data_IF_023446233194
#
_entry.id   IF_023446233194
#
_cell.length_a   1.000
_cell.length_b   1.000
_cell.length_c   1.000
_cell.angle_alpha   90.00
_cell.angle_beta   90.00
_cell.angle_gamma   90.00
#
_symmetry.space_group_name_H-M   'P 1'
#
loop_
_entity.id
_entity.type
_entity.pdbx_description
1 polymer ?
#
# COMPACT_ATOMS: atom_id res chain seq x y z
N UNK A 1 -22.78 3.73 -19.56
CA UNK A 1 -22.45 3.34 -18.30
C UNK A 1 -21.36 3.98 -17.55
N UNK A 2 -20.41 2.90 -17.92
CA UNK A 2 -18.84 2.95 -17.14
C UNK A 2 -18.27 4.21 -17.56
N UNK A 3 -18.38 4.85 -18.28
CA UNK A 3 -17.78 6.28 -18.36
C UNK A 3 -18.13 7.88 -18.01
N UNK A 4 -19.51 7.74 -17.32
CA UNK A 4 -19.90 8.73 -16.41
C UNK A 4 -19.94 7.98 -14.82
N UNK A 5 -19.58 6.69 -14.15
CA UNK A 5 -19.00 6.54 -12.80
C UNK A 5 -17.68 6.72 -12.89
N UNK A 6 -16.60 6.62 -14.02
CA UNK A 6 -15.36 6.80 -13.85
C UNK A 6 -15.04 8.53 -13.67
N UNK A 7 -16.27 9.41 -14.76
CA UNK A 7 -16.12 11.00 -14.80
C UNK A 7 -16.62 11.33 -13.26
N UNK A 8 -17.46 10.67 -12.92
CA UNK A 8 -17.92 10.89 -10.88
C UNK A 8 -16.90 10.78 -10.23
N UNK A 9 -16.22 9.66 -10.19
CA UNK A 9 -15.35 9.26 -9.87
C UNK A 9 -13.87 10.59 -9.70
N UNK A 10 -13.79 10.89 -10.82
CA UNK A 10 -12.22 12.06 -11.12
C UNK A 10 -13.26 13.12 -10.50
N UNK A 11 -14.04 13.30 -10.09
CA UNK A 11 -15.05 14.56 -9.51
C UNK A 11 -15.17 14.59 -8.94
N UNK A 12 -14.95 13.37 -7.86
CA UNK A 12 -14.52 13.02 -6.67
C UNK A 12 -13.59 13.52 -6.13
N UNK A 13 -12.24 12.85 -6.90
CA UNK A 13 -11.01 13.24 -6.94
C UNK A 13 -10.69 14.64 -7.02
N UNK A 14 -11.35 16.17 -7.10
CA UNK A 14 -11.11 16.76 -7.12
C UNK A 14 -9.99 17.67 -7.35
N UNK A 15 -9.55 18.45 -8.49
CA UNK A 15 -8.53 19.30 -8.87
C UNK A 15 -8.97 20.40 -8.38
N UNK A 16 -8.58 21.13 -7.45
CA UNK A 16 -9.06 21.99 -6.33
C UNK A 16 -7.91 23.30 -7.47
N UNK A 17 -9.03 24.20 -7.66
CA UNK A 17 -8.60 25.02 -8.17
C UNK A 17 -8.64 26.22 -6.53
N UNK A 18 -7.67 26.94 -6.02
CA UNK A 18 -7.97 28.02 -5.18
C UNK A 18 -9.08 28.56 -4.70
N UNK A 19 -9.85 28.19 -5.35
CA UNK A 19 -11.83 28.80 -5.15
C UNK A 19 -12.35 28.43 -4.60
N UNK A 20 -12.39 26.87 -4.66
CA UNK A 20 -13.01 25.74 -4.39
C UNK A 20 -12.64 25.73 -3.06
N UNK A 21 -13.92 25.66 -1.97
CA UNK A 21 -13.58 24.77 -0.93
C UNK A 21 -13.18 23.13 -0.82
N UNK A 22 -12.72 22.84 -0.14
CA UNK A 22 -11.77 21.66 0.07
C UNK A 22 -13.22 20.91 0.29
N UNK A 23 -13.01 19.51 -0.59
CA UNK A 23 -14.21 18.48 -0.15
C UNK A 23 -14.07 18.21 0.74
N UNK A 24 -14.94 16.68 1.60
CA UNK A 24 -15.12 16.83 2.63
C UNK A 24 -14.00 15.82 2.93
N UNK A 25 -14.08 15.05 2.02
CA UNK A 25 -12.93 13.88 1.83
C UNK A 25 -11.02 14.41 2.12
N UNK A 26 -11.04 15.31 1.23
CA UNK A 26 -10.05 16.13 1.45
C UNK A 26 -9.63 16.61 2.71
N UNK A 27 -10.51 17.34 3.66
CA UNK A 27 -10.33 17.65 5.03
C UNK A 27 -10.28 17.07 6.12
N UNK A 28 -10.81 15.72 5.62
CA UNK A 28 -10.65 14.31 6.33
C UNK A 28 -9.05 14.28 6.25
N UNK A 29 -8.53 13.77 5.08
CA UNK A 29 -7.00 13.64 4.89
C UNK A 29 -6.14 14.42 4.99
N UNK A 30 -6.41 15.97 5.29
CA UNK A 30 -5.60 16.85 5.82
C UNK A 30 -5.35 16.65 7.03
N UNK A 31 -6.55 16.55 7.83
CA UNK A 31 -6.82 16.61 9.43
C UNK A 31 -5.92 15.26 10.55
N UNK A 32 -5.73 14.24 9.23
CA UNK A 32 -5.19 13.09 9.97
C UNK A 32 -3.49 13.12 9.68
N UNK A 33 -3.41 13.69 8.58
CA UNK A 33 -2.18 14.17 8.32
C UNK A 33 -1.40 15.16 9.10
N UNK A 34 -2.12 16.51 9.28
CA UNK A 34 -1.28 17.46 10.29
C UNK A 34 -1.38 16.66 11.80
N UNK A 35 -2.66 16.16 12.42
CA UNK A 35 -2.70 15.52 13.46
C UNK A 35 -1.58 14.37 13.37
N UNK A 36 -0.95 13.40 13.05
CA UNK A 36 0.09 12.91 12.60
C UNK A 36 1.37 13.55 12.51
N UNK A 37 0.86 14.62 12.08
CA UNK A 37 2.51 15.27 12.19
C UNK A 37 2.55 15.89 13.53
N UNK A 38 1.95 16.49 13.95
CA UNK A 38 1.91 17.16 15.48
C UNK A 38 2.90 16.46 16.63
N UNK A 39 1.75 15.03 15.81
CA UNK A 39 2.19 14.07 17.63
C UNK A 39 3.54 13.11 17.04
N UNK A 40 4.25 13.91 16.27
CA UNK A 40 6.05 12.74 15.70
C UNK A 40 6.82 13.08 16.45
N UNK A 41 7.27 12.24 17.08
CA UNK A 41 8.49 11.59 17.96
C UNK A 41 9.69 11.43 17.23
N UNK A 42 10.92 11.87 17.16
CA UNK A 42 12.34 11.00 16.29
C UNK A 42 12.11 9.63 16.89
N UNK A 43 12.18 9.16 18.04
CA UNK A 43 11.80 7.18 18.15
C UNK A 43 10.92 6.72 17.15
N UNK A 44 10.13 7.57 17.51
CA UNK A 44 8.57 7.26 16.67
C UNK A 44 8.80 6.90 15.07
N UNK A 45 9.65 8.41 15.02
CA UNK A 45 10.32 8.35 13.19
C UNK A 45 11.24 7.30 13.03
N UNK A 46 12.23 7.05 13.31
CA UNK A 46 12.99 6.58 13.47
C UNK A 46 12.31 4.57 13.46
N UNK A 47 11.17 4.52 14.16
CA UNK A 47 10.86 3.56 14.07
C UNK A 47 9.73 2.67 12.66
N UNK A 48 9.45 4.10 12.54
CA UNK A 48 8.16 3.96 11.52
C UNK A 48 9.17 3.61 9.48
N UNK A 49 10.32 4.48 10.20
CA UNK A 49 11.25 4.33 8.76
C UNK A 49 11.66 2.94 8.40
N UNK A 50 12.20 2.46 9.67
CA UNK A 50 12.37 1.03 9.63
C UNK A 50 11.22 0.15 8.95
N UNK A 51 10.44 0.56 9.72
CA UNK A 51 9.24 -0.13 9.04
C UNK A 51 8.97 -0.08 7.53
N UNK A 52 8.60 0.51 7.18
CA UNK A 52 8.32 1.39 5.84
C UNK A 52 9.64 0.86 4.84
N UNK A 53 10.88 0.80 5.61
CA UNK A 53 12.14 0.09 4.56
C UNK A 53 12.03 -1.09 4.46
N UNK A 54 11.33 -1.95 5.48
CA UNK A 54 11.43 -3.39 5.33
C UNK A 54 10.19 -3.78 3.76
N UNK A 55 9.33 -2.96 3.67
CA UNK A 55 8.50 -3.34 2.32
C UNK A 55 9.27 -3.95 1.40
N UNK A 56 10.25 -3.58 0.74
CA UNK A 56 11.16 -3.93 -0.64
C UNK A 56 11.36 -5.26 0.04
N UNK A 57 12.60 -5.70 1.60
CA UNK A 57 12.77 -6.70 1.93
C UNK A 57 11.76 -7.96 1.86
N UNK A 58 10.96 -7.58 2.55
CA UNK A 58 9.14 -8.35 2.35
C UNK A 58 8.51 -8.52 1.45
N UNK A 59 8.97 -7.83 0.38
CA UNK A 59 8.00 -8.42 -0.91
C UNK A 59 8.93 -9.12 -1.87
N UNK A 60 10.41 -9.44 -1.91
CA UNK A 60 11.15 -9.93 -2.62
C UNK A 60 11.64 -10.98 -1.49
N UNK A 61 12.19 -10.87 -0.01
CA UNK A 61 12.61 -12.09 0.57
C UNK A 61 11.52 -12.45 0.98
N UNK A 62 10.58 -12.76 1.23
CA UNK A 62 9.38 -13.88 1.30
C UNK A 62 9.04 -14.97 0.20
N UNK A 63 8.62 -14.14 -0.93
CA UNK A 63 8.32 -15.72 -2.32
C UNK A 63 10.03 -15.99 -2.03
N UNK A 64 11.03 -15.29 -2.11
CA UNK A 64 12.14 -16.26 -2.53
C UNK A 64 12.76 -17.10 -1.31
N UNK A 65 12.21 -16.59 0.05
CA UNK A 65 12.40 -17.57 1.36
C UNK A 65 11.34 -18.81 1.01
N UNK A 66 10.39 -18.42 0.88
CA UNK A 66 9.48 -19.90 0.38
C UNK A 66 10.25 -20.76 -1.26
N UNK A 67 10.56 -20.30 -2.38
CA UNK A 67 11.38 -20.69 -3.30
C UNK A 67 12.73 -21.82 -2.13
N UNK A 68 13.40 -20.71 -2.61
CA UNK A 68 14.68 -21.87 -1.57
C UNK A 68 14.00 -22.84 -0.83
N UNK A 69 13.38 -22.39 0.32
CA UNK A 69 12.83 -24.02 1.17
C UNK A 69 11.84 -24.63 0.70
N UNK A 70 11.26 -24.57 -0.87
CA UNK A 70 10.35 -25.56 -1.72
C UNK A 70 11.45 -26.63 -2.12
N UNK A 71 12.42 -25.25 -2.96
CA UNK A 71 13.67 -26.38 -3.58
C UNK A 71 14.25 -27.45 -2.78
N UNK A 72 14.84 -26.81 -1.24
CA UNK A 72 15.66 -27.64 -0.74
C UNK A 72 14.85 -28.38 -0.26
N UNK A 73 13.26 -28.21 0.46
CA UNK A 73 12.41 -29.47 0.90
C UNK A 73 11.89 -30.23 -0.32
N UNK A 74 12.44 -29.81 -1.19
CA UNK A 74 11.55 -31.10 -2.41
C UNK A 74 9.90 -30.48 -2.40
N UNK A 75 9.67 -29.70 -1.72
CA UNK A 75 8.06 -29.13 -1.59
C UNK A 75 7.41 -28.48 -3.12
N UNK A 76 6.82 -29.20 -3.80
CA UNK A 76 6.02 -28.92 -5.10
C UNK A 76 5.13 -27.31 -4.46
N UNK A 77 4.18 -27.94 -3.43
CA UNK A 77 3.44 -26.72 -2.91
C UNK A 77 4.16 -25.66 -2.30
N UNK A 78 5.29 -25.15 -1.71
CA UNK A 78 5.88 -24.66 -1.31
C UNK A 78 6.40 -23.75 -2.40
N UNK A 79 6.79 -24.38 -3.39
CA UNK A 79 7.25 -23.71 -4.49
C UNK A 79 6.07 -23.09 -5.39
N UNK A 80 4.56 -23.44 -5.40
CA UNK A 80 3.81 -22.87 -6.01
C UNK A 80 3.28 -21.98 -4.97
N UNK A 81 3.44 -21.98 -4.17
CA UNK A 81 2.72 -21.17 -3.09
C UNK A 81 3.40 -19.57 -3.23
N UNK A 82 5.05 -19.82 -3.45
CA UNK A 82 6.03 -19.02 -3.53
C UNK A 82 5.95 -18.04 -4.90
N UNK A 83 5.49 -18.42 -5.87
CA UNK A 83 4.90 -18.49 -7.29
C UNK A 83 3.72 -17.29 -7.25
N UNK A 84 3.09 -18.06 -6.77
CA UNK A 84 1.75 -17.34 -6.39
C UNK A 84 1.45 -16.10 -5.49
N UNK A 85 2.57 -16.13 -4.40
CA UNK A 85 3.02 -14.27 -3.52
C UNK A 85 3.22 -13.72 -4.52
N UNK A 86 4.06 -14.24 -5.16
CA UNK A 86 5.87 -13.02 -6.27
C UNK A 86 4.50 -12.57 -7.44
N UNK A 87 3.89 -13.36 -7.86
CA UNK A 87 2.91 -12.48 -8.92
C UNK A 87 1.82 -11.96 -8.55
N UNK A 88 1.57 -12.60 -7.20
CA UNK A 88 0.25 -11.57 -6.60
C UNK A 88 1.23 -9.81 -6.22
N UNK A 89 2.07 -9.56 -5.74
CA UNK A 89 2.88 -8.61 -5.28
C UNK A 89 3.33 -8.00 -6.98
N UNK A 90 3.26 -8.69 -7.52
CA UNK A 90 4.00 -7.78 -8.92
C UNK A 90 2.72 -7.29 -9.77
N UNK A 91 1.79 -8.20 -9.41
CA UNK A 91 0.36 -7.52 -10.22
C UNK A 91 -0.01 -6.19 -9.38
N UNK A 92 -0.22 -6.72 -8.41
CA UNK A 92 -0.54 -5.22 -7.20
C UNK A 92 0.90 -3.92 -7.79
N UNK A 93 1.71 -4.10 -8.22
CA UNK A 93 2.83 -3.22 -8.59
C UNK A 93 2.09 -2.61 -9.55
N UNK A 94 2.25 -3.33 -10.81
CA UNK A 94 1.78 -3.27 -11.79
C UNK A 94 0.57 -2.17 -12.14
N UNK A 95 -0.96 -2.79 -11.26
CA UNK A 95 -1.66 -1.90 -11.17
C UNK A 95 -1.77 -0.61 -10.24
N UNK A 96 -0.85 -0.35 -9.74
CA UNK A 96 -0.54 0.12 -8.49
C UNK A 96 0.10 1.71 -9.39
N UNK A 97 1.85 1.18 -10.28
CA UNK A 97 1.95 1.60 -11.59
C UNK A 97 0.91 2.76 -12.41
N UNK A 98 0.04 1.76 -12.68
CA UNK A 98 -0.90 2.13 -13.89
C UNK A 98 -1.99 3.47 -13.24
N UNK A 99 -2.92 3.15 -12.00
CA UNK A 99 -3.61 3.84 -11.42
C UNK A 99 -3.09 5.18 -11.04
N UNK A 100 -1.51 5.43 -10.68
CA UNK A 100 -0.58 6.81 -10.23
C UNK A 100 -0.64 7.73 -11.86
N UNK A 101 -0.36 6.81 -12.44
CA UNK A 101 -0.32 7.76 -13.99
C UNK A 101 -1.81 8.01 -14.43
N UNK A 102 -2.64 7.58 -14.58
CA UNK A 102 -4.47 7.91 -14.51
C UNK A 102 -4.52 8.85 -13.91
N UNK A 103 -4.58 8.94 -12.53
CA UNK A 103 -4.86 9.49 -11.45
C UNK A 103 -4.44 10.60 -11.15
N UNK A 104 -2.97 10.61 -10.96
CA UNK A 104 -2.08 11.81 -11.02
C UNK A 104 -2.28 12.50 -9.67
N UNK A 105 -2.42 12.28 -8.23
CA UNK A 105 -2.78 12.80 -7.09
C UNK A 105 -1.45 13.29 -6.67
N UNK A 106 -1.48 14.66 -6.50
CA UNK A 106 -0.46 15.46 -5.83
C UNK A 106 -0.18 15.06 -4.32
N UNK A 107 0.85 14.89 -3.56
CA UNK A 107 1.20 14.43 -2.13
C UNK A 107 0.47 15.03 -0.89
N UNK A 108 0.83 14.94 -0.21
CA UNK A 108 0.12 16.09 0.83
C UNK A 108 0.85 16.55 1.38
N UNK A 109 2.37 16.85 1.12
CA UNK A 109 3.22 17.94 1.27
C UNK A 109 3.19 18.71 0.04
N UNK A 110 2.75 18.92 -1.83
CA UNK A 110 2.35 19.40 -2.32
C UNK A 110 1.66 20.24 -2.33
N UNK A 111 0.30 20.01 -1.68
CA UNK A 111 -0.89 20.06 -2.25
C UNK A 111 -0.87 21.23 -0.73
N UNK A 112 -0.61 20.59 0.75
CA UNK A 112 -0.79 21.60 1.53
C UNK A 112 0.36 22.12 2.23
N UNK A 113 1.04 22.93 2.57
CA UNK A 113 2.43 23.51 3.14
C UNK A 113 2.32 22.81 4.19
N UNK A 114 1.24 23.44 5.34
CA UNK A 114 1.20 22.60 6.41
C UNK A 114 2.14 21.50 6.80
N UNK A 115 2.01 20.27 5.98
CA UNK A 115 1.95 19.01 6.23
C UNK A 115 3.40 18.79 5.51
N UNK A 116 4.57 18.80 6.68
CA UNK A 116 5.97 18.84 6.58
C UNK A 116 6.61 17.21 6.59
N UNK A 117 6.64 16.58 5.51
CA UNK A 117 6.77 15.68 5.29
C UNK A 117 8.20 15.11 6.26
N UNK A 118 8.37 13.28 6.55
CA UNK A 118 9.48 13.07 6.92
C UNK A 118 10.87 13.31 5.74
N UNK A 119 10.53 12.97 4.67
CA UNK A 119 11.16 12.85 3.69
C UNK A 119 10.30 13.05 2.55
N UNK A 120 10.65 13.91 0.77
CA UNK A 120 10.22 13.58 0.32
C UNK A 120 10.21 13.05 -0.93
N UNK A 121 9.12 12.05 -1.33
CA UNK A 121 8.86 11.10 -1.96
C UNK A 121 8.53 11.26 -2.98
N UNK A 122 9.07 10.57 -4.63
CA UNK A 122 8.88 11.00 -5.53
C UNK A 122 7.53 10.67 -6.21
N UNK A 123 6.84 10.98 -7.53
CA UNK A 123 5.92 10.53 -8.10
C UNK A 123 4.41 11.17 -7.55
N UNK A 124 3.49 10.17 -8.13
CA UNK A 124 1.85 10.71 -7.63
C UNK A 124 1.81 10.16 -5.95
N UNK A 125 0.85 10.45 -5.27
CA UNK A 125 0.46 9.34 -4.49
C UNK A 125 -0.74 8.97 -4.40
N UNK A 126 -1.56 8.86 -5.07
CA UNK A 126 -2.84 7.59 -5.14
C UNK A 126 -2.44 6.34 -6.18
N UNK A 127 -2.50 5.17 -5.70
CA UNK A 127 -2.60 4.03 -4.25
C UNK A 127 -1.31 4.56 -3.98
N UNK A 128 -1.27 3.80 -2.11
CA UNK A 128 0.02 3.49 -1.94
C UNK A 128 0.62 2.63 -2.09
N UNK A 129 1.45 2.65 -2.82
CA UNK A 129 2.67 1.54 -3.32
C UNK A 129 2.99 0.80 -2.55
N UNK A 130 3.52 0.94 -1.15
CA UNK A 130 4.21 0.24 0.08
C UNK A 130 2.91 -0.04 0.64
N UNK A 131 1.54 0.64 0.97
CA UNK A 131 0.13 -0.53 1.38
C UNK A 131 -0.16 -1.57 0.39
N UNK A 132 0.00 -1.38 -0.90
CA UNK A 132 -1.00 -1.76 -1.92
C UNK A 132 0.17 -3.40 -1.98
N UNK A 133 1.22 -3.35 -1.71
CA UNK A 133 2.29 -4.73 -2.33
C UNK A 133 2.43 -5.50 -1.05
N UNK A 134 2.53 -4.85 0.32
CA UNK A 134 2.60 -5.18 1.61
C UNK A 134 0.99 -6.09 1.63
N UNK A 135 0.31 -5.50 1.66
CA UNK A 135 -1.06 -5.94 1.80
C UNK A 135 -1.47 -7.02 0.58
N UNK A 136 -1.05 -7.05 -0.25
CA UNK A 136 -1.00 -7.89 -1.19
C UNK A 136 0.07 -9.56 -0.51
N UNK A 137 1.25 -9.05 -0.56
CA UNK A 137 2.18 -9.97 0.16
C UNK A 137 1.01 -10.78 1.45
N UNK A 138 0.79 -10.03 2.19
CA UNK A 138 0.10 -10.52 3.59
C UNK A 138 -1.09 -11.60 3.52
N UNK A 139 -1.71 -10.71 2.18
CA UNK A 139 -3.11 -11.61 1.65
C UNK A 139 -2.79 -13.11 1.39
N UNK A 140 -2.01 -12.89 0.10
CA UNK A 140 -1.43 -13.99 -0.35
C UNK A 140 -0.91 -15.23 0.46
N UNK A 141 0.01 -15.00 1.65
CA UNK A 141 0.15 -15.55 2.48
C UNK A 141 -0.88 -16.05 3.19
N UNK A 142 -1.83 -15.52 3.62
CA UNK A 142 -3.12 -15.72 4.32
C UNK A 142 -3.80 -16.85 3.79
N UNK A 143 -4.19 -16.84 2.25
CA UNK A 143 -4.46 -17.52 1.55
C UNK A 143 -3.96 -19.04 1.45
N UNK A 144 -2.60 -18.57 1.41
CA UNK A 144 -1.57 -20.13 1.08
C UNK A 144 -1.45 -21.03 2.31
N UNK A 145 -1.17 -20.19 3.16
CA UNK A 145 -0.78 -20.60 4.73
C UNK A 145 -2.07 -20.52 6.01
N UNK A 146 -3.45 -20.90 5.36
CA UNK A 146 -4.43 -20.54 6.37
C UNK A 146 -4.20 -20.81 8.31
N UNK A 147 -3.38 -20.50 8.63
CA UNK A 147 -2.84 -20.47 10.46
C UNK A 147 -2.66 -18.98 10.58
N UNK A 148 -3.36 -18.97 12.08
CA UNK A 148 -3.50 -17.56 12.40
C UNK A 148 -1.90 -17.20 12.70
N UNK A 149 -0.53 -18.28 12.87
CA UNK A 149 0.59 -17.72 13.35
C UNK A 149 1.65 -17.38 12.27
N UNK A 150 0.64 -17.31 11.32
CA UNK A 150 1.21 -16.49 9.62
C UNK A 150 0.30 -15.60 9.67
N UNK A 151 -1.05 -15.24 9.44
CA UNK A 151 -1.99 -14.06 8.89
C UNK A 151 -1.47 -13.23 10.49
N UNK A 152 -1.29 -13.50 11.06
CA UNK A 152 -1.33 -12.58 12.44
C UNK A 152 -0.30 -11.28 12.28
N UNK A 153 0.81 -12.29 11.88
CA UNK A 153 2.42 -11.14 12.10
C UNK A 153 2.34 -10.83 10.58
N UNK A 154 1.69 -11.27 9.43
CA UNK A 154 1.82 -10.86 8.20
C UNK A 154 0.71 -9.15 7.61
N UNK A 155 -0.17 -9.82 8.34
CA UNK A 155 -1.30 -8.28 8.51
C UNK A 155 -0.27 -7.36 9.72
N UNK A 156 0.03 -7.77 10.64
CA UNK A 156 0.73 -6.77 11.50
C UNK A 156 1.35 -5.99 10.53
N UNK A 157 2.31 -6.57 10.05
CA UNK A 157 3.67 -6.01 9.34
C UNK A 157 3.09 -5.25 8.09
N UNK A 158 1.94 -5.80 7.34
CA UNK A 158 1.43 -5.30 6.34
C UNK A 158 0.26 -3.73 6.56
N UNK A 159 -0.04 -3.72 7.75
CA UNK A 159 -0.81 -2.51 8.55
C UNK A 159 -0.09 -1.81 9.31
N UNK A 160 1.37 -2.42 9.88
CA UNK A 160 2.55 -1.12 10.46
C UNK A 160 3.23 -0.41 9.11
N UNK A 161 3.44 -1.27 8.08
CA UNK A 161 3.75 -0.49 6.71
C UNK A 161 3.02 0.64 6.11
N UNK A 162 1.72 0.22 6.20
CA UNK A 162 0.60 1.07 5.81
C UNK A 162 0.83 2.47 6.67
N UNK A 163 0.47 2.25 8.13
CA UNK A 163 0.48 3.26 8.83
C UNK A 163 1.64 4.34 9.06
N UNK A 164 3.07 3.69 8.72
CA UNK A 164 3.67 3.98 8.34
C UNK A 164 4.16 5.75 7.18
N UNK A 165 3.07 5.35 6.14
CA UNK A 165 2.94 5.93 4.94
C UNK A 165 2.10 7.22 5.33
N UNK A 166 1.54 7.18 6.49
CA UNK A 166 0.22 8.91 6.69
C UNK A 166 1.38 8.82 7.59
N UNK A 167 2.01 8.43 9.22
CA UNK A 167 2.91 9.12 9.53
C UNK A 167 4.05 9.82 9.65
N UNK A 168 4.71 9.15 8.42
CA UNK A 168 6.32 9.70 7.52
C UNK A 168 5.50 11.16 6.37
N UNK A 169 3.96 11.55 6.68
CA UNK A 169 3.53 12.79 5.78
C UNK A 169 3.61 12.47 4.50
N UNK A 170 3.89 11.17 3.83
CA UNK A 170 3.77 10.54 2.30
C UNK A 170 2.84 10.76 1.39
N UNK A 171 1.86 9.79 2.00
CA UNK A 171 0.51 9.40 1.72
C UNK A 171 -0.83 9.80 2.65
N UNK A 172 -1.82 10.35 1.93
CA UNK A 172 -3.11 10.04 2.69
C UNK A 172 -3.87 9.28 3.43
N UNK A 173 -4.68 8.70 4.24
CA UNK A 173 -5.74 7.87 4.67
C UNK A 173 -5.88 7.26 3.15
N UNK A 174 -6.74 7.70 2.34
CA UNK A 174 -7.64 7.59 1.68
C UNK A 174 -5.90 6.67 0.30
N UNK A 175 -5.32 6.89 0.16
CA UNK A 175 -4.27 6.40 -0.37
C UNK A 175 -3.78 4.93 0.05
N UNK A 176 -4.15 5.19 1.18
CA UNK A 176 -3.77 4.17 2.04
C UNK A 176 -4.62 2.99 1.86
N UNK A 177 -5.97 3.32 1.84
CA UNK A 177 -6.81 2.60 1.73
C UNK A 177 -7.34 1.81 0.89
N UNK A 178 -6.99 3.16 -0.18
CA UNK A 178 -7.46 2.24 -1.27
C UNK A 178 -6.38 1.12 -1.96
N UNK A 179 -4.96 1.49 -1.70
CA UNK A 179 -3.67 0.66 -1.55
C UNK A 179 -4.00 -0.62 -0.93
N UNK A 180 -4.69 -0.54 0.18
CA UNK A 180 -5.08 -2.05 0.77
C UNK A 180 -6.45 -2.76 0.50
N UNK A 181 -7.34 -2.19 -0.91
CA UNK A 181 -8.47 -2.62 -1.44
C UNK A 181 -7.37 -3.03 -2.95
N UNK A 182 -6.64 -2.43 -3.12
CA UNK A 182 -6.17 -2.80 -4.59
C UNK A 182 -5.13 -4.28 -4.28
N UNK A 183 -4.65 -4.44 -3.27
CA UNK A 183 -3.23 -5.23 -2.67
C UNK A 183 -3.83 -6.45 -2.15
N UNK A 184 -5.32 -6.23 -1.41
CA UNK A 184 -6.27 -7.59 -1.37
C UNK A 184 -6.65 -8.34 -2.61
N UNK A 185 -7.32 -7.31 -3.73
CA UNK A 185 -7.80 -7.91 -4.40
C UNK A 185 -6.49 -8.30 -5.64
N UNK A 186 -5.79 -7.79 -5.75
CA UNK A 186 -4.56 -8.53 -6.48
C UNK A 186 -4.23 -9.62 -6.18
N UNK A 187 -4.34 -10.28 -4.82
CA UNK A 187 -3.89 -11.30 -4.15
C UNK A 187 -5.17 -12.30 -4.54
N UNK A 188 -6.50 -12.26 -4.17
CA UNK A 188 -7.64 -12.59 -4.59
C UNK A 188 -7.47 -13.09 -5.95
N UNK A 189 -6.98 -11.76 -7.09
CA UNK A 189 -7.09 -12.15 -8.46
C UNK A 189 -6.22 -13.50 -8.91
N UNK A 190 -5.37 -13.15 -8.49
CA UNK A 190 -3.73 -14.72 -8.77
C UNK A 190 -3.88 -16.27 -8.15
N UNK A 191 -4.96 -16.14 -6.94
CA UNK A 191 -5.33 -17.57 -6.09
C UNK A 191 -5.58 -18.72 -6.95
N UNK A 192 -5.70 -18.55 -8.14
CA UNK A 192 -5.86 -19.85 -8.86
C UNK A 192 -4.46 -20.48 -9.70
N UNK A 193 -3.50 -19.31 -9.30
CA UNK A 193 -1.94 -20.46 -9.48
C UNK A 193 -1.43 -21.04 -8.50
N UNK A 194 -2.31 -21.18 -6.76
CA UNK A 194 -1.96 -22.71 -5.79
C UNK A 194 -2.66 -23.87 -6.71
N UNK A 195 -2.62 -24.08 -7.77
CA UNK A 195 -2.94 -25.36 -8.12
C UNK A 195 -2.00 -26.19 -8.76
#
# INVERSE_FOLDING_TARGET
>A
MLFAATMQLLLLLNIATPAQAQSPIQKFDDRVMIDLMEHRTPEKTGFFRFMTNTCNYGNLGIPAGLFIGGVLGHDQAMRQNSLYVASSTLISFGFTTLIKQIVKRPRPFVQNIQIVPVYRAGGYSFPSGHTSSTISTATALSIAYPKWYVIAPSFLWAGTVSYSRMYLGVHYPTDVTAGAVLGAGSAVSMSFLRK
#
